data_IF_266492497562
#
_entry.id   IF_266492497562
#
_cell.length_a   1.000
_cell.length_b   1.000
_cell.length_c   1.000
_cell.angle_alpha   90.00
_cell.angle_beta   90.00
_cell.angle_gamma   90.00
#
_symmetry.space_group_name_H-M   'P 1'
#
loop_
_entity.id
_entity.type
_entity.pdbx_description
1 polymer ?
#
# COMPACT_ATOMS: atom_id res chain seq x y z
N UNK A 1 2.34 8.49 15.09
CA UNK A 1 2.06 7.58 14.25
C UNK A 1 2.69 8.25 13.28
N UNK A 2 3.19 7.66 12.29
CA UNK A 2 3.82 7.76 10.85
C UNK A 2 3.65 7.07 9.90
N UNK A 3 2.79 7.45 9.31
CA UNK A 3 2.18 6.55 7.86
C UNK A 3 2.26 7.49 6.25
N UNK A 4 2.22 6.62 5.15
CA UNK A 4 2.60 7.31 3.73
C UNK A 4 1.62 6.76 2.85
N UNK A 5 0.94 7.34 2.16
CA UNK A 5 -0.13 7.60 1.26
C UNK A 5 0.55 6.49 -0.40
N UNK A 6 1.80 6.38 -0.18
CA UNK A 6 2.77 5.65 -1.51
C UNK A 6 3.56 6.68 -2.00
N UNK A 7 4.24 6.20 -3.31
CA UNK A 7 4.89 6.94 -4.36
C UNK A 7 5.91 6.95 -3.76
N UNK A 8 6.95 6.28 -2.54
CA UNK A 8 8.11 6.36 -1.64
C UNK A 8 9.15 6.04 -2.88
N UNK A 9 9.01 5.33 -3.88
CA UNK A 9 9.85 4.36 -4.85
C UNK A 9 9.88 5.02 -6.60
N UNK A 10 10.64 4.94 -7.19
CA UNK A 10 10.44 5.10 -8.59
C UNK A 10 10.38 6.45 -9.36
N UNK A 11 9.82 7.41 -8.36
CA UNK A 11 9.66 8.62 -8.41
C UNK A 11 10.43 9.46 -7.66
N UNK A 12 11.43 8.47 -7.29
CA UNK A 12 12.49 9.55 -6.34
C UNK A 12 13.73 10.20 -7.32
N UNK A 13 14.48 10.86 -6.77
CA UNK A 13 15.35 11.62 -7.05
C UNK A 13 16.36 11.22 -7.92
N UNK A 14 17.17 11.58 -8.81
CA UNK A 14 18.22 10.64 -9.73
C UNK A 14 19.11 9.58 -8.56
N UNK A 15 19.57 10.20 -7.53
CA UNK A 15 20.38 10.13 -6.16
C UNK A 15 19.89 8.64 -5.71
N UNK A 16 18.40 8.42 -5.75
CA UNK A 16 17.67 7.64 -5.50
C UNK A 16 17.68 6.33 -5.97
N UNK A 17 16.90 6.63 -7.46
CA UNK A 17 16.56 6.05 -8.55
C UNK A 17 17.67 5.08 -9.09
N UNK A 18 18.89 5.63 -8.99
CA UNK A 18 20.07 4.52 -9.18
C UNK A 18 20.64 3.80 -8.13
N UNK A 19 20.45 3.97 -7.22
CA UNK A 19 20.65 2.94 -6.32
C UNK A 19 19.13 1.84 -5.79
N UNK A 20 18.07 1.95 -6.63
CA UNK A 20 17.27 1.00 -6.44
C UNK A 20 16.32 1.79 -5.31
N UNK A 21 16.03 2.63 -5.45
CA UNK A 21 15.42 3.06 -3.81
C UNK A 21 15.98 2.60 -2.42
N UNK A 22 16.75 1.95 -2.47
CA UNK A 22 17.11 1.68 -1.08
C UNK A 22 17.61 2.89 0.14
N UNK A 23 18.23 4.25 -0.40
CA UNK A 23 18.42 5.38 0.58
C UNK A 23 16.99 5.95 1.03
N UNK A 24 15.93 5.78 0.31
CA UNK A 24 14.30 6.03 0.91
C UNK A 24 13.76 5.37 1.11
N UNK A 25 13.45 3.66 1.45
CA UNK A 25 13.10 2.88 1.90
C UNK A 25 14.13 3.22 3.60
N UNK A 26 15.35 2.96 3.59
CA UNK A 26 16.61 2.82 4.89
C UNK A 26 16.15 4.45 5.65
N UNK A 27 16.03 5.61 4.56
CA UNK A 27 15.35 6.88 5.58
C UNK A 27 14.23 6.58 6.28
N UNK A 28 12.99 6.46 5.47
CA UNK A 28 11.73 5.50 6.14
C UNK A 28 11.73 5.07 7.47
N UNK A 29 12.70 3.64 7.16
CA UNK A 29 12.84 3.10 8.25
C UNK A 29 13.78 3.27 9.79
N UNK A 30 14.37 4.60 9.05
CA UNK A 30 15.24 5.21 10.51
C UNK A 30 14.28 6.14 11.11
N UNK A 31 13.20 6.86 10.29
CA UNK A 31 12.13 7.72 11.07
C UNK A 31 11.13 7.05 11.71
N UNK A 32 10.84 5.33 11.91
CA UNK A 32 9.79 4.30 12.17
C UNK A 32 8.96 4.88 11.47
N UNK A 33 8.46 4.71 10.14
CA UNK A 33 7.22 4.48 9.29
C UNK A 33 6.79 3.55 9.79
N UNK A 34 5.21 3.57 9.71
CA UNK A 34 4.48 2.23 10.99
C UNK A 34 3.87 1.56 9.63
N UNK A 35 3.36 2.33 8.59
CA UNK A 35 2.76 1.57 7.11
C UNK A 35 3.30 2.78 6.20
N UNK A 36 2.76 2.15 4.95
CA UNK A 36 2.55 2.59 3.74
C UNK A 36 1.37 1.90 2.89
N UNK A 37 0.36 2.75 2.65
CA UNK A 37 -0.30 2.21 1.17
C UNK A 37 0.67 2.63 0.09
N UNK A 38 -0.20 1.58 -0.82
CA UNK A 38 1.16 1.46 -2.60
C UNK A 38 0.28 2.71 -3.46
N UNK A 39 1.34 3.30 -3.85
CA UNK A 39 0.66 4.20 -4.92
C UNK A 39 1.15 3.68 -5.98
N UNK A 40 1.29 4.50 -7.44
CA UNK A 40 1.16 4.02 -8.82
C UNK A 40 2.73 3.83 -9.34
N UNK A 41 3.69 4.48 -8.24
CA UNK A 41 5.29 4.32 -8.26
C UNK A 41 5.62 3.05 -8.03
N UNK A 42 4.84 2.61 -6.88
CA UNK A 42 5.43 1.22 -6.64
C UNK A 42 5.34 -0.10 -7.03
N UNK A 43 4.68 0.15 -8.54
CA UNK A 43 4.50 -0.80 -9.36
C UNK A 43 5.22 -0.29 -10.84
N UNK A 44 6.17 0.56 -11.10
CA UNK A 44 6.94 0.89 -11.96
C UNK A 44 7.53 -0.30 -12.55
N UNK A 45 7.99 -1.02 -11.72
CA UNK A 45 8.95 -2.78 -12.14
C UNK A 45 8.60 -3.45 -12.20
N UNK A 46 7.00 -3.42 -11.60
CA UNK A 46 6.26 -4.72 -11.75
C UNK A 46 6.00 -5.41 -10.07
N UNK A 47 4.63 -5.97 -10.10
CA UNK A 47 4.08 -6.40 -8.60
C UNK A 47 5.86 -7.37 -7.86
N UNK A 48 6.27 -8.18 -8.76
CA UNK A 48 7.52 -8.88 -8.62
C UNK A 48 8.17 -7.97 -7.86
N UNK A 49 8.57 -7.00 -8.00
CA UNK A 49 9.67 -6.08 -8.00
C UNK A 49 9.48 -5.75 -6.43
N UNK A 50 8.13 -4.84 -6.27
CA UNK A 50 7.67 -4.38 -5.23
C UNK A 50 7.53 -5.53 -4.09
N UNK A 51 6.86 -6.93 -3.87
CA UNK A 51 6.90 -7.85 -3.41
C UNK A 51 8.39 -8.33 -2.62
N UNK A 52 9.34 -8.50 -4.02
CA UNK A 52 10.75 -9.46 -3.76
C UNK A 52 11.85 -8.53 -2.98
N UNK A 53 11.54 -7.31 -3.36
CA UNK A 53 12.53 -6.09 -3.37
C UNK A 53 11.98 -5.02 -2.54
N UNK A 54 11.50 -4.40 -2.86
CA UNK A 54 10.72 -3.02 -2.32
C UNK A 54 10.27 -3.22 -0.38
N UNK A 55 9.14 -4.29 -0.49
CA UNK A 55 8.84 -4.90 0.63
C UNK A 55 9.72 -6.18 1.44
N UNK A 56 10.68 -6.55 0.78
CA UNK A 56 11.64 -6.94 1.78
C UNK A 56 12.52 -5.84 2.24
N UNK A 57 13.21 -4.80 1.88
CA UNK A 57 13.89 -3.90 2.60
C UNK A 57 12.96 -2.67 3.41
N UNK A 58 11.75 -3.01 3.43
CA UNK A 58 10.58 -1.78 4.28
C UNK A 58 10.68 -2.48 5.64
N UNK A 59 11.18 -1.77 6.85
CA UNK A 59 10.56 -2.27 8.02
C UNK A 59 8.87 -2.15 8.21
N UNK A 60 8.49 -2.04 7.48
CA UNK A 60 6.91 -1.61 7.81
C UNK A 60 6.06 -1.98 6.13
N UNK A 61 4.96 -2.47 6.54
CA UNK A 61 4.01 -3.02 5.93
C UNK A 61 3.37 -2.25 4.57
N UNK A 62 3.70 -2.30 3.69
CA UNK A 62 3.09 -2.07 2.03
C UNK A 62 2.14 -2.53 1.76
N UNK A 63 0.46 -1.94 1.75
CA UNK A 63 -0.98 -2.72 1.41
C UNK A 63 -1.63 -1.76 0.32
N UNK A 64 -2.33 -2.48 -0.38
CA UNK A 64 -3.13 -2.00 -1.37
C UNK A 64 -4.80 -2.67 -1.58
N UNK A 65 -5.63 -2.00 -0.43
CA UNK A 65 -7.09 -2.82 -1.39
C UNK A 65 -7.78 -3.21 -2.12
N UNK A 66 -7.61 -2.23 -3.23
CA UNK A 66 -8.19 -2.56 -4.55
C UNK A 66 -7.51 -3.20 -5.45
N UNK A 67 -6.14 -3.49 -5.13
CA UNK A 67 -4.90 -4.13 -6.36
C UNK A 67 -5.03 -5.73 -5.95
N UNK A 68 -5.92 -6.08 -6.75
CA UNK A 68 -6.08 -7.82 -7.46
C UNK A 68 -4.87 -8.10 -8.36
N UNK A 69 -4.59 -9.77 -8.16
CA UNK A 69 -3.87 -10.54 -8.91
C UNK A 69 -5.08 -10.74 -10.29
N UNK A 70 -4.26 -10.81 -11.53
CA UNK A 70 -5.26 -10.62 -12.75
C UNK A 70 -5.66 -12.18 -13.15
N UNK A 71 -4.77 -13.24 -12.17
CA UNK A 71 -5.11 -14.41 -12.79
C UNK A 71 -5.77 -15.36 -11.77
N UNK A 72 -5.91 -15.09 -10.47
CA UNK A 72 -6.69 -15.27 -9.25
C UNK A 72 -7.99 -14.42 -8.51
N UNK A 73 -7.82 -13.58 -9.09
CA UNK A 73 -8.76 -12.48 -8.66
C UNK A 73 -8.66 -12.08 -7.05
N UNK A 74 -7.33 -12.45 -6.33
CA UNK A 74 -6.88 -12.75 -5.25
C UNK A 74 -6.40 -10.72 -4.99
N UNK A 75 -6.87 -10.74 -3.86
CA UNK A 75 -5.36 -9.54 -3.36
C UNK A 75 -4.48 -10.15 -3.70
N UNK A 76 -3.32 -8.94 -4.18
CA UNK A 76 -2.15 -9.20 -4.83
C UNK A 76 -1.16 -8.04 -3.81
N UNK A 77 -2.11 -7.95 -2.62
CA UNK A 77 -1.47 -7.37 -1.82
C UNK A 77 -2.02 -7.37 -0.62
N UNK A 78 -1.74 -7.43 0.84
CA UNK A 78 -2.46 -7.27 1.74
C UNK A 78 -3.41 -6.19 1.62
N UNK A 79 -4.50 -5.99 2.02
CA UNK A 79 -5.63 -4.57 1.64
C UNK A 79 -5.56 -3.75 2.94
N UNK A 80 -5.12 -4.16 3.89
CA UNK A 80 -5.16 -2.92 4.85
C UNK A 80 -3.74 -3.29 6.18
N UNK A 81 -3.76 -2.60 6.66
CA UNK A 81 -2.96 -3.18 8.02
C UNK A 81 -3.00 -2.93 9.53
N UNK A 82 -2.85 -3.16 10.83
CA UNK A 82 -3.80 -2.55 12.34
C UNK A 82 -1.84 -2.33 12.55
N UNK A 83 -2.10 -1.49 13.15
CA UNK A 83 -1.54 -0.44 13.70
C UNK A 83 -2.19 -0.45 15.61
N UNK A 84 -0.73 -0.90 16.76
CA UNK A 84 -1.51 -0.67 17.76
C UNK A 84 -0.56 0.77 18.43
N UNK A 85 -1.67 1.15 18.83
CA UNK A 85 -0.55 2.55 20.10
C UNK A 85 -0.63 1.98 21.19
N UNK A 86 0.94 2.48 21.78
CA UNK A 86 1.40 2.60 22.98
C UNK A 86 0.10 2.52 24.13
N UNK A 87 -1.03 2.46 24.10
CA UNK A 87 -2.35 2.70 24.94
C UNK A 87 -3.00 1.61 24.54
N UNK A 88 -3.09 0.48 23.79
CA UNK A 88 -3.50 -0.61 23.61
C UNK A 88 -5.00 -0.15 22.00
N UNK A 89 -4.59 1.02 21.39
CA UNK A 89 -5.92 1.54 21.05
C UNK A 89 -5.39 0.68 19.21
N UNK A 90 -6.04 0.02 18.44
CA UNK A 90 -5.83 -0.81 17.75
C UNK A 90 -6.46 0.15 16.41
N UNK A 91 -5.38 0.57 15.10
CA UNK A 91 -5.75 1.82 14.45
C UNK A 91 -5.53 0.79 12.85
N UNK A 92 -6.78 0.50 12.01
CA UNK A 92 -6.72 -0.30 11.26
C UNK A 92 -6.52 1.45 9.77
N UNK A 93 -5.49 0.80 9.11
CA UNK A 93 -4.86 1.37 7.79
C UNK A 93 -5.53 0.66 6.36
N UNK A 94 -6.49 1.52 5.77
CA UNK A 94 -6.97 0.95 3.79
C UNK A 94 -6.07 1.69 3.42
N UNK A 95 -5.42 0.85 2.31
CA UNK A 95 -4.73 2.03 1.45
C UNK A 95 -5.64 1.20 0.04
N UNK A 96 -5.67 2.80 -0.69
CA UNK A 96 -5.89 2.44 -2.38
C UNK A 96 -4.82 3.16 -3.20
N UNK A 97 -4.85 2.26 -3.89
CA UNK A 97 -3.81 2.67 -4.94
C UNK A 97 -5.17 3.75 -6.26
N UNK A 98 -4.92 4.83 -7.14
CA UNK A 98 -5.62 5.48 -8.44
C UNK A 98 -6.11 4.14 -9.28
N UNK A 99 -7.13 4.33 -9.83
CA UNK A 99 -7.98 3.29 -10.96
C UNK A 99 -6.91 3.74 -12.43
N UNK A 100 -6.38 5.29 -12.31
CA UNK A 100 -5.82 5.94 -13.61
C UNK A 100 -4.39 5.43 -13.41
N UNK A 101 -4.00 4.06 -12.64
CA UNK A 101 -2.19 3.53 -12.58
C UNK A 101 -2.16 2.80 -14.22
N UNK A 102 -3.05 2.08 -14.60
CA UNK A 102 -3.06 1.45 -16.35
C UNK A 102 -2.32 3.00 -17.53
N UNK A 103 -2.85 3.98 -16.79
CA UNK A 103 -2.76 5.03 -17.61
C UNK A 103 -1.21 5.46 -17.33
N UNK A 104 -0.59 5.32 -16.44
CA UNK A 104 0.27 6.15 -15.39
C UNK A 104 1.50 5.36 -15.63
N UNK A 105 1.37 4.21 -15.74
CA UNK A 105 2.51 3.12 -15.41
C UNK A 105 2.53 2.19 -16.85
N UNK A 106 3.96 1.37 -17.09
CA UNK A 106 4.16 0.55 -18.29
C UNK A 106 3.76 -0.46 -18.47
N UNK A 107 2.17 -0.54 -18.97
CA UNK A 107 1.43 -1.93 -18.82
C UNK A 107 1.93 -3.10 -18.77
N UNK A 108 3.11 -3.26 -19.17
CA UNK A 108 3.77 -4.72 -19.27
C UNK A 108 4.22 -4.54 -17.89
N UNK A 109 4.60 -3.51 -17.27
CA UNK A 109 4.79 -3.85 -15.37
C UNK A 109 3.56 -4.34 -14.53
N UNK A 110 2.45 -3.76 -15.13
CA UNK A 110 1.21 -4.13 -14.70
C UNK A 110 0.42 -5.25 -15.01
N UNK A 111 1.07 -6.03 -16.17
CA UNK A 111 0.02 -7.28 -16.35
C UNK A 111 -0.70 -8.30 -15.84
N UNK A 112 0.40 -8.20 -14.22
CA UNK A 112 -0.07 -8.98 -13.08
C UNK A 112 -1.39 -8.74 -12.11
N UNK A 113 -2.00 -7.21 -12.47
CA UNK A 113 -2.46 -6.69 -11.77
C UNK A 113 -3.65 -5.98 -12.02
N UNK A 114 -4.61 -5.86 -11.52
CA UNK A 114 -5.83 -4.98 -11.76
C UNK A 114 -6.29 -4.32 -11.12
N UNK A 115 -6.46 -2.78 -10.99
CA UNK A 115 -6.87 -1.59 -9.63
C UNK A 115 -8.46 -1.23 -9.67
N UNK A 116 -9.07 -2.14 -8.67
CA UNK A 116 -10.60 -2.12 -8.69
C UNK A 116 -11.04 -0.56 -7.92
N UNK A 117 -12.10 -0.65 -7.97
CA UNK A 117 -12.84 0.86 -7.12
C UNK A 117 -12.19 1.16 -5.94
N UNK A 118 -12.05 2.63 -5.56
CA UNK A 118 -11.15 2.67 -4.47
C UNK A 118 -12.02 2.55 -3.22
N UNK A 119 -13.04 3.05 -3.62
CA UNK A 119 -14.25 3.27 -2.80
C UNK A 119 -15.05 2.24 -1.77
N UNK A 120 -15.15 1.38 -2.96
CA UNK A 120 -15.88 0.17 -3.07
C UNK A 120 -14.68 -1.08 -2.05
N UNK A 121 -13.48 -0.89 -2.77
CA UNK A 121 -12.74 -1.75 -1.59
C UNK A 121 -12.62 -1.06 -0.14
N UNK A 122 -12.53 0.30 -0.13
CA UNK A 122 -12.47 0.77 1.11
C UNK A 122 -13.19 0.44 2.39
N UNK A 123 -14.78 0.52 1.77
CA UNK A 123 -15.70 0.12 2.43
C UNK A 123 -15.95 -1.57 2.71
N UNK A 124 -15.73 -2.19 2.10
CA UNK A 124 -15.11 -3.67 1.92
C UNK A 124 -14.59 -4.04 3.24
N UNK A 125 -13.39 -3.50 3.40
CA UNK A 125 -12.51 -3.46 4.54
C UNK A 125 -12.65 -2.65 6.08
N UNK A 126 -13.33 -1.41 5.46
CA UNK A 126 -13.59 -0.81 6.87
C UNK A 126 -14.93 -1.65 7.43
N UNK A 127 -15.75 -2.47 6.38
CA UNK A 127 -17.21 -3.06 7.26
C UNK A 127 -16.17 -4.39 8.10
N UNK A 128 -14.97 -4.68 7.35
CA UNK A 128 -14.88 -6.08 7.92
C UNK A 128 -14.05 -5.43 9.01
N UNK A 129 -13.32 -4.50 9.25
CA UNK A 129 -12.39 -3.80 10.38
C UNK A 129 -13.62 -3.67 11.50
N UNK A 130 -14.77 -3.68 11.42
CA UNK A 130 -15.42 -3.29 12.22
C UNK A 130 -16.89 -4.13 12.32
N UNK A 131 -17.25 -5.09 12.10
CA UNK A 131 -18.23 -6.27 12.09
C UNK A 131 -18.08 -7.06 13.55
N UNK A 132 -17.06 -6.97 14.45
CA UNK A 132 -17.40 -7.76 15.39
C UNK A 132 -16.78 -8.60 15.98
N UNK A 133 -15.94 -9.65 14.52
CA UNK A 133 -15.16 -10.34 13.98
C UNK A 133 -13.75 -10.46 14.49
N UNK A 134 -13.38 -10.54 15.60
CA UNK A 134 -11.80 -10.86 16.17
C UNK A 134 -10.85 -11.48 15.13
N UNK A 135 -11.59 -12.64 14.72
CA UNK A 135 -10.79 -13.41 13.36
C UNK A 135 -10.59 -13.07 12.28
N UNK A 136 -10.92 -12.03 11.73
CA UNK A 136 -10.69 -11.11 10.51
C UNK A 136 -9.96 -10.13 10.74
N UNK A 137 -9.65 -9.56 12.03
CA UNK A 137 -9.16 -8.43 12.79
C UNK A 137 -10.04 -7.15 12.80
N UNK A 138 -10.08 -6.46 13.91
CA UNK A 138 -10.83 -5.40 14.85
C UNK A 138 -10.13 -4.23 14.94
N UNK A 139 -10.61 -3.33 14.39
CA UNK A 139 -10.02 -2.30 14.56
C UNK A 139 -11.40 -0.74 15.62
N UNK A 140 -10.48 0.06 16.32
CA UNK A 140 -10.84 1.05 16.96
C UNK A 140 -11.03 2.03 16.04
N UNK A 141 -10.34 2.33 15.42
CA UNK A 141 -10.08 3.69 14.49
C UNK A 141 -9.99 3.55 13.18
N UNK A 142 -10.57 3.62 11.95
CA UNK A 142 -10.22 3.43 11.12
C UNK A 142 -9.61 4.74 10.31
N UNK A 143 -8.27 4.02 9.79
CA UNK A 143 -7.84 5.69 8.30
C UNK A 143 -7.80 4.70 7.02
N UNK A 144 -8.65 6.00 6.02
CA UNK A 144 -8.19 5.43 4.68
C UNK A 144 -7.04 6.15 4.54
N UNK A 145 -6.34 5.79 3.10
CA UNK A 145 -4.69 6.13 2.94
C UNK A 145 -5.33 6.13 1.21
N UNK A 146 -5.79 7.09 -0.14
CA UNK A 146 -5.60 7.48 -0.80
C UNK A 146 -4.60 7.91 -1.40
N UNK A 147 -4.06 7.01 -2.12
CA UNK A 147 -2.60 7.49 -3.64
C UNK A 147 -3.70 7.75 -4.56
N UNK A 148 -4.40 8.73 -4.36
CA UNK A 148 -5.00 9.84 -5.67
C UNK A 148 -4.62 10.79 -5.88
N UNK A 149 -4.86 11.08 -6.67
CA UNK A 149 -5.14 12.96 -7.21
C UNK A 149 -6.22 13.66 -6.65
N UNK A 150 -5.86 14.48 -6.25
CA UNK A 150 -7.16 15.42 -6.03
C UNK A 150 -7.56 16.55 -7.46
N UNK A 151 -9.25 15.80 -7.41
CA UNK A 151 -9.79 16.09 -8.29
C UNK A 151 -10.28 18.07 -7.36
#
# INVERSE_FOLDING_TARGET
MLLSAGDNVSASLYVSSVQDDEPTISYLNALGLKASAAGNHEFDRGLADLQNRISQSADFPIFGANVTDTATGKPALEPFTIVTSPDGTKIGVIGTVTTETPQLTDPSALASVNFGDTVAATNKYADQLSDGNEANGEADVIVAEYHQGVD
#
